data_IF_688046125348
#
_entry.id   IF_688046125348
#
_cell.length_a   1.000
_cell.length_b   1.000
_cell.length_c   1.000
_cell.angle_alpha   90.00
_cell.angle_beta   90.00
_cell.angle_gamma   90.00
#
_symmetry.space_group_name_H-M   'P 1'
#
loop_
_entity.id
_entity.type
_entity.pdbx_description
1 polymer ?
#
# COMPACT_ATOMS: atom_id res chain seq x y z
N UNK A 1 3.65 -26.89 -52.54
CA UNK A 1 2.35 -26.13 -51.42
C UNK A 1 3.35 -24.87 -51.19
N UNK A 2 2.35 -23.92 -50.90
CA UNK A 2 3.03 -22.64 -50.15
C UNK A 2 3.61 -22.60 -48.78
N UNK A 3 4.50 -22.80 -48.22
CA UNK A 3 4.39 -22.37 -46.94
C UNK A 3 3.67 -21.33 -46.03
N UNK A 4 2.55 -21.18 -45.82
CA UNK A 4 1.97 -20.20 -45.07
C UNK A 4 3.11 -20.18 -43.78
N UNK A 5 3.69 -18.68 -43.73
CA UNK A 5 4.76 -18.18 -42.69
C UNK A 5 3.25 -18.31 -41.93
N UNK A 6 3.47 -18.00 -40.66
CA UNK A 6 2.60 -17.52 -39.41
C UNK A 6 2.53 -16.14 -39.61
N UNK A 7 1.39 -15.71 -39.19
CA UNK A 7 2.11 -14.04 -39.46
C UNK A 7 2.63 -13.52 -38.28
N UNK A 8 3.22 -12.25 -38.28
CA UNK A 8 3.80 -12.10 -36.94
C UNK A 8 3.23 -11.51 -36.23
N UNK A 9 3.55 -11.97 -34.44
CA UNK A 9 2.76 -11.83 -33.54
C UNK A 9 2.74 -10.51 -33.33
N UNK A 10 1.85 -9.86 -33.63
CA UNK A 10 1.88 -8.26 -32.91
C UNK A 10 2.22 -8.06 -31.39
N UNK A 11 3.56 -7.08 -31.32
CA UNK A 11 3.57 -6.76 -29.84
C UNK A 11 2.58 -6.82 -28.86
N UNK A 12 1.79 -7.82 -28.23
CA UNK A 12 0.96 -7.50 -27.57
C UNK A 12 1.29 -5.90 -26.57
N UNK A 13 -0.25 -5.36 -26.90
CA UNK A 13 0.03 -3.91 -25.47
C UNK A 13 0.22 -4.39 -24.13
N UNK A 14 1.34 -3.64 -23.82
CA UNK A 14 1.85 -3.81 -22.40
C UNK A 14 0.84 -4.13 -21.42
N UNK A 15 0.72 -5.02 -20.62
CA UNK A 15 -0.61 -5.44 -19.54
C UNK A 15 -0.66 -4.56 -18.57
N UNK A 16 0.35 -3.61 -18.61
CA UNK A 16 0.51 -2.26 -17.37
C UNK A 16 0.64 -1.42 -18.29
N UNK A 17 0.17 0.05 -18.13
CA UNK A 17 0.69 1.26 -18.89
C UNK A 17 1.80 1.87 -17.93
N UNK A 18 2.65 2.71 -18.56
CA UNK A 18 3.93 3.13 -17.87
C UNK A 18 3.76 3.90 -16.50
N UNK A 19 2.61 4.66 -16.32
CA UNK A 19 2.28 5.54 -15.66
C UNK A 19 1.76 4.97 -14.30
N UNK A 20 1.37 3.91 -14.76
CA UNK A 20 0.78 2.58 -13.24
C UNK A 20 1.96 2.01 -12.89
N UNK A 21 3.08 1.79 -13.12
CA UNK A 21 4.40 1.40 -12.69
C UNK A 21 5.24 1.94 -12.40
N UNK A 22 5.42 3.71 -12.70
CA UNK A 22 6.27 4.35 -12.11
C UNK A 22 5.50 4.86 -10.62
N UNK A 23 4.15 5.41 -10.58
CA UNK A 23 3.51 5.63 -9.49
C UNK A 23 3.55 4.51 -8.53
N UNK A 24 3.75 2.90 -8.91
CA UNK A 24 3.95 2.02 -7.91
C UNK A 24 5.64 1.67 -7.52
N UNK A 25 6.44 2.12 -8.13
CA UNK A 25 7.66 2.05 -7.89
C UNK A 25 7.79 3.28 -6.83
N UNK A 26 7.36 4.38 -7.23
CA UNK A 26 7.23 5.58 -6.41
C UNK A 26 6.86 5.44 -4.75
N UNK A 27 5.66 4.27 -4.71
CA UNK A 27 4.81 4.23 -3.53
C UNK A 27 5.58 3.37 -3.34
N UNK A 28 6.37 2.43 -3.46
CA UNK A 28 7.47 1.57 -3.08
C UNK A 28 8.63 1.76 -2.08
N UNK A 29 9.08 2.59 -2.72
CA UNK A 29 10.48 3.76 -2.14
C UNK A 29 10.01 4.81 -0.73
N UNK A 30 9.07 5.46 -1.53
CA UNK A 30 7.68 5.84 -0.17
C UNK A 30 7.36 4.90 1.15
N UNK A 31 7.28 3.96 0.54
CA UNK A 31 6.92 3.22 1.82
C UNK A 31 8.39 2.49 2.60
N UNK A 32 9.10 2.74 1.76
CA UNK A 32 10.81 1.72 2.30
C UNK A 32 10.86 3.20 3.29
N UNK A 33 11.25 4.57 2.63
CA UNK A 33 11.71 5.77 3.60
C UNK A 33 11.08 5.31 5.11
N UNK A 34 9.18 5.61 4.78
CA UNK A 34 8.68 6.01 5.76
C UNK A 34 8.56 4.66 6.99
N UNK A 35 8.76 3.13 6.58
CA UNK A 35 9.50 2.15 7.41
C UNK A 35 10.49 2.23 8.00
N UNK A 36 11.53 2.53 7.75
CA UNK A 36 12.57 2.88 7.95
C UNK A 36 12.80 4.13 9.15
N UNK A 37 12.41 4.44 8.66
CA UNK A 37 12.25 6.50 9.10
C UNK A 37 11.10 6.03 10.68
N UNK A 38 10.19 5.59 10.37
CA UNK A 38 8.92 4.91 11.37
C UNK A 38 9.35 3.85 12.65
N UNK A 39 10.74 3.29 12.03
CA UNK A 39 11.03 2.52 13.14
C UNK A 39 12.25 3.27 14.40
N UNK A 40 12.94 4.52 13.44
CA UNK A 40 13.70 5.30 14.84
C UNK A 40 12.35 5.95 15.23
N UNK A 41 11.02 6.59 14.88
CA UNK A 41 10.42 7.26 15.62
C UNK A 41 9.84 6.46 16.37
N UNK A 42 9.39 5.19 16.05
CA UNK A 42 9.25 3.86 17.24
C UNK A 42 9.80 4.27 18.35
N UNK A 43 11.11 4.23 18.13
CA UNK A 43 12.54 3.99 19.07
C UNK A 43 12.47 4.89 20.15
N UNK A 44 11.89 6.41 20.11
CA UNK A 44 12.55 7.32 20.83
C UNK A 44 11.11 7.43 21.77
N UNK A 45 10.22 6.41 21.67
CA UNK A 45 8.74 6.28 22.75
C UNK A 45 8.36 4.87 22.32
N UNK A 46 9.30 3.75 22.73
CA UNK A 46 8.56 2.27 22.72
C UNK A 46 6.98 2.21 23.17
N UNK A 47 6.44 1.04 22.22
CA UNK A 47 5.14 1.23 22.42
C UNK A 47 4.65 -0.59 22.97
N UNK A 48 5.88 -0.91 22.92
CA UNK A 48 6.68 -2.15 23.04
C UNK A 48 7.84 -2.71 23.75
N UNK A 49 8.63 -3.88 24.81
CA UNK A 49 9.46 -4.20 25.08
C UNK A 49 10.79 -4.20 23.97
N UNK A 50 10.51 -3.73 22.67
CA UNK A 50 11.64 -3.78 22.04
C UNK A 50 12.02 -2.88 21.25
N UNK A 51 13.43 -2.67 20.58
CA UNK A 51 13.37 -1.75 19.58
C UNK A 51 14.22 -2.30 18.62
N UNK A 52 14.23 -1.22 17.25
CA UNK A 52 14.63 -1.99 16.18
C UNK A 52 16.14 -1.10 16.45
N UNK A 53 17.39 -2.38 15.83
CA UNK A 53 18.29 -2.08 15.47
C UNK A 53 18.65 -0.40 14.20
N UNK A 54 19.84 -0.38 15.40
CA UNK A 54 19.93 1.33 14.53
C UNK A 54 20.56 1.35 12.85
N UNK A 55 20.93 0.45 12.21
CA UNK A 55 21.38 -0.32 11.47
C UNK A 55 20.52 -0.77 10.61
N UNK A 56 19.40 -0.41 10.79
CA UNK A 56 17.98 -0.70 9.39
C UNK A 56 17.26 -0.10 9.59
N UNK A 57 17.59 1.08 10.47
CA UNK A 57 16.45 2.69 10.86
C UNK A 57 17.01 3.88 9.89
N UNK A 58 16.27 4.30 9.58
CA UNK A 58 16.96 6.08 8.47
C UNK A 58 16.55 7.28 9.75
N UNK A 59 17.56 8.06 9.18
CA UNK A 59 17.60 9.16 10.07
C UNK A 59 18.75 9.72 11.46
N UNK A 60 19.26 8.31 11.51
CA UNK A 60 20.01 8.97 12.76
C UNK A 60 19.62 8.90 13.97
N UNK A 61 19.24 10.02 14.28
CA UNK A 61 18.37 10.68 15.35
C UNK A 61 17.26 10.88 14.76
N UNK A 62 16.59 11.50 16.27
CA UNK A 62 14.77 11.48 16.40
C UNK A 62 14.23 12.70 15.46
N UNK A 63 15.40 14.00 15.24
CA UNK A 63 14.75 14.89 14.24
C UNK A 63 14.56 14.11 13.02
N UNK A 64 16.20 13.83 12.61
CA UNK A 64 16.44 13.53 11.30
C UNK A 64 15.42 12.27 10.79
N UNK A 65 15.10 11.25 11.51
CA UNK A 65 14.32 10.39 11.30
C UNK A 65 12.70 11.16 10.49
N UNK A 66 12.42 12.17 11.76
CA UNK A 66 11.02 12.90 11.16
C UNK A 66 11.45 13.35 10.00
N UNK A 67 12.31 14.17 10.09
CA UNK A 67 12.68 14.73 8.34
C UNK A 67 12.31 14.07 7.47
N UNK A 68 12.71 12.63 7.30
CA UNK A 68 12.58 11.92 6.57
C UNK A 68 11.18 11.33 6.21
N UNK A 69 10.53 10.67 7.43
CA UNK A 69 9.33 10.11 7.60
C UNK A 69 8.15 11.66 7.24
N UNK A 70 8.36 12.72 7.06
CA UNK A 70 7.53 13.42 6.43
C UNK A 70 8.08 13.83 5.06
N UNK A 71 9.31 13.42 4.31
CA UNK A 71 9.69 13.74 3.28
C UNK A 71 9.04 12.34 2.23
N UNK A 72 8.85 11.20 2.87
CA UNK A 72 8.38 9.93 2.78
C UNK A 72 6.83 10.01 2.78
N UNK A 73 6.03 10.74 3.67
CA UNK A 73 4.75 11.48 3.81
C UNK A 73 4.47 11.85 2.48
N UNK A 74 5.25 13.22 2.16
CA UNK A 74 4.70 13.65 1.39
C UNK A 74 4.93 13.06 -0.54
N UNK A 75 5.91 12.23 -0.45
CA UNK A 75 6.21 11.59 -1.67
C UNK A 75 4.49 10.72 -1.83
N UNK A 76 4.56 9.88 -0.48
CA UNK A 76 3.45 9.03 -0.70
C UNK A 76 2.31 9.46 -1.06
N UNK A 77 1.61 10.31 -0.26
CA UNK A 77 0.40 10.95 -0.59
C UNK A 77 0.45 11.77 -1.76
N UNK A 78 1.23 12.20 -2.49
CA UNK A 78 0.84 13.16 -3.48
C UNK A 78 1.82 12.49 -4.71
N UNK A 79 2.13 11.12 -4.54
CA UNK A 79 1.82 9.88 -5.53
C UNK A 79 0.70 9.24 -5.29
N UNK A 80 0.33 8.71 -4.41
CA UNK A 80 -1.25 8.28 -3.83
C UNK A 80 -2.52 9.15 -4.42
N UNK A 81 -2.37 10.10 -4.62
CA UNK A 81 -3.43 11.34 -4.67
C UNK A 81 -3.10 11.36 -6.43
N UNK A 82 -2.55 11.16 -7.23
CA UNK A 82 -1.90 11.27 -8.54
C UNK A 82 -2.75 9.84 -8.81
N UNK A 83 -2.47 8.69 -8.25
CA UNK A 83 -2.42 7.39 -8.80
C UNK A 83 -3.99 7.19 -9.08
N UNK A 84 -5.06 7.69 -7.56
CA UNK A 84 -6.06 7.78 -7.65
C UNK A 84 -6.70 8.43 -8.59
N UNK A 85 -6.66 9.86 -8.75
CA UNK A 85 -7.04 10.81 -9.75
C UNK A 85 -7.37 9.77 -10.95
N UNK A 86 -5.81 9.20 -11.76
CA UNK A 86 -5.55 8.43 -12.62
C UNK A 86 -5.68 7.66 -13.06
N UNK A 87 -6.94 6.50 -11.61
CA UNK A 87 -7.46 5.38 -11.68
C UNK A 87 -8.54 5.86 -12.22
N UNK A 88 -9.03 7.01 -11.53
CA UNK A 88 -10.83 8.05 -11.60
C UNK A 88 -10.67 8.04 -13.39
N UNK A 89 -10.13 9.08 -13.52
CA UNK A 89 -10.18 9.74 -14.67
C UNK A 89 -10.26 8.45 -16.00
N UNK A 90 -9.49 7.11 -15.45
CA UNK A 90 -9.58 5.99 -16.91
C UNK A 90 -10.65 5.06 -16.26
N UNK A 91 -10.91 5.52 -15.36
CA UNK A 91 -12.26 4.08 -15.26
C UNK A 91 -12.04 3.02 -14.84
N UNK A 92 -10.77 2.88 -14.80
CA UNK A 92 -10.23 1.50 -14.27
C UNK A 92 -10.00 0.96 -13.16
N UNK A 93 -10.32 2.08 -12.03
CA UNK A 93 -10.58 1.61 -10.86
C UNK A 93 -12.26 0.13 -10.68
N UNK A 94 -13.13 1.20 -11.44
CA UNK A 94 -14.39 -0.29 -11.29
C UNK A 94 -14.18 -0.96 -12.05
N UNK A 95 -13.71 -1.08 -13.33
CA UNK A 95 -13.52 -2.48 -13.85
C UNK A 95 -12.78 -3.52 -14.04
N UNK A 96 -11.75 -2.98 -12.89
CA UNK A 96 -10.68 -3.73 -12.33
C UNK A 96 -10.88 -4.69 -10.81
N UNK A 97 -11.45 -4.00 -10.14
CA UNK A 97 -11.64 -4.14 -8.45
C UNK A 97 -12.58 -4.73 -8.40
N UNK A 98 -13.98 -4.10 -9.15
CA UNK A 98 -15.44 -4.51 -8.92
C UNK A 98 -15.98 -5.36 -9.89
N UNK A 99 -16.77 -6.38 -8.99
CA UNK A 99 -17.16 -6.69 -8.09
C UNK A 99 -16.70 -7.79 -7.58
N UNK A 100 -16.42 -7.53 -6.12
CA UNK A 100 -15.77 -8.51 -5.12
C UNK A 100 -16.49 -9.24 -4.55
N UNK A 101 -16.53 -10.57 -4.53
CA UNK A 101 -17.80 -11.66 -3.66
C UNK A 101 -17.16 -12.30 -2.77
N UNK A 102 -17.89 -12.71 -1.39
CA UNK A 102 -17.26 -12.99 0.16
C UNK A 102 -17.04 -15.06 -0.77
N UNK A 103 -18.01 -15.10 -1.63
CA UNK A 103 -18.03 -16.57 -1.91
C UNK A 103 -16.69 -16.66 -2.84
N UNK A 104 -16.48 -15.75 -4.05
CA UNK A 104 -15.18 -15.96 -4.79
C UNK A 104 -13.79 -15.82 -4.17
N UNK A 105 -13.72 -14.79 -2.95
CA UNK A 105 -12.71 -15.08 -2.19
C UNK A 105 -12.54 -16.22 -1.29
N UNK A 106 -13.46 -17.18 -0.43
CA UNK A 106 -13.46 -18.27 0.05
C UNK A 106 -12.73 -19.21 -0.97
N UNK A 107 -13.41 -19.22 -2.12
CA UNK A 107 -13.05 -20.29 -3.10
C UNK A 107 -11.57 -20.15 -4.11
N UNK A 108 -11.44 -19.08 -3.93
CA UNK A 108 -9.98 -18.92 -4.82
C UNK A 108 -9.18 -18.60 -3.35
N UNK A 109 -9.04 -18.22 -2.08
CA UNK A 109 -8.44 -18.98 -1.29
C UNK A 109 -8.00 -20.20 -0.87
N UNK A 110 -8.79 -21.09 -1.06
CA UNK A 110 -9.12 -22.99 -1.15
C UNK A 110 -8.20 -23.19 -2.22
N UNK A 111 -7.96 -22.48 -2.90
CA UNK A 111 -7.59 -23.02 -4.56
C UNK A 111 -6.18 -22.45 -4.50
N UNK A 112 -6.00 -21.39 -3.93
CA UNK A 112 -4.32 -20.71 -3.71
C UNK A 112 -3.74 -21.53 -2.82
N UNK A 113 -4.03 -22.08 -1.20
CA UNK A 113 -3.58 -23.01 -0.46
C UNK A 113 -3.80 -24.48 -1.08
N UNK A 114 -4.07 -24.56 -2.13
CA UNK A 114 -4.24 -25.97 -2.83
C UNK A 114 -2.89 -26.07 -4.11
N UNK A 115 -2.32 -24.59 -4.31
CA UNK A 115 -1.47 -24.06 -5.14
C UNK A 115 -1.84 -24.69 -6.89
N UNK A 116 -3.49 -24.92 -6.45
CA UNK A 116 -3.83 -24.71 -8.01
C UNK A 116 -4.62 -23.64 -8.52
N UNK A 117 -4.56 -22.19 -7.92
CA UNK A 117 -4.78 -21.11 -8.79
C UNK A 117 -4.65 -20.75 -10.02
N UNK A 118 -5.03 -20.80 -10.81
CA UNK A 118 -4.57 -20.75 -12.25
C UNK A 118 -4.49 -19.06 -12.35
N UNK A 119 -2.76 -19.18 -12.80
CA UNK A 119 -2.21 -17.64 -12.98
C UNK A 119 -2.90 -17.15 -14.67
N UNK A 120 -3.39 -17.83 -15.40
CA UNK A 120 -3.32 -18.10 -17.19
C UNK A 120 -3.58 -16.71 -17.88
N UNK A 121 -3.80 -15.59 -16.66
CA UNK A 121 -4.29 -14.09 -17.26
C UNK A 121 -3.97 -13.41 -16.50
N UNK A 122 -3.28 -12.79 -16.77
CA UNK A 122 -1.96 -11.40 -16.06
C UNK A 122 -2.74 -10.33 -16.13
N UNK A 123 -4.20 -9.94 -16.84
CA UNK A 123 -5.05 -9.41 -17.25
C UNK A 123 -6.07 -9.28 -16.23
N UNK A 124 -6.46 -10.62 -15.57
CA UNK A 124 -7.50 -10.45 -14.60
C UNK A 124 -7.11 -10.51 -13.22
N UNK A 125 -7.68 -9.69 -11.94
CA UNK A 125 -7.44 -10.36 -10.91
C UNK A 125 -8.31 -11.17 -10.35
N UNK A 126 -7.98 -12.53 -10.35
CA UNK A 126 -8.17 -13.19 -9.27
C UNK A 126 -8.84 -12.61 -7.78
N UNK A 127 -9.99 -13.45 -7.10
CA UNK A 127 -10.50 -12.68 -6.14
C UNK A 127 -10.03 -12.38 -4.73
N UNK A 128 -8.49 -13.39 -4.55
CA UNK A 128 -8.10 -12.78 -3.20
C UNK A 128 -7.32 -11.35 -3.80
N UNK A 129 -6.29 -11.73 -4.80
CA UNK A 129 -5.85 -10.25 -5.20
C UNK A 129 -6.61 -9.42 -4.46
N UNK A 130 -7.80 -9.26 -5.34
CA UNK A 130 -8.45 -8.38 -5.39
C UNK A 130 -8.76 -7.42 -4.18
N UNK A 131 -9.22 -8.23 -3.39
CA UNK A 131 -9.99 -8.20 -1.35
C UNK A 131 -8.66 -7.88 -0.74
N UNK A 132 -7.31 -8.47 -1.55
CA UNK A 132 -5.83 -7.71 -0.69
C UNK A 132 -5.78 -6.55 -1.52
N UNK A 133 -5.58 -6.47 -2.36
CA UNK A 133 -6.07 -4.65 -2.88
C UNK A 133 -7.25 -3.72 -1.99
N UNK A 134 -8.26 -4.34 -1.71
CA UNK A 134 -9.41 -3.35 -1.01
C UNK A 134 -8.31 -3.39 0.29
N UNK A 135 -7.78 -4.51 1.19
CA UNK A 135 -7.30 -4.21 2.09
C UNK A 135 -5.95 -3.76 2.05
N UNK A 136 -4.90 -3.09 1.80
CA UNK A 136 -3.94 -2.49 1.45
C UNK A 136 -4.72 -0.85 1.39
N UNK A 137 -5.71 -0.75 0.66
CA UNK A 137 -6.19 0.68 0.29
C UNK A 137 -6.86 0.90 1.49
N UNK A 138 -7.61 -0.01 2.18
CA UNK A 138 -8.19 0.48 3.67
C UNK A 138 -7.01 0.58 4.77
N UNK A 139 -6.21 -0.45 4.75
CA UNK A 139 -4.95 -0.02 5.80
C UNK A 139 -4.53 1.01 5.22
N UNK A 140 -3.85 1.54 4.30
CA UNK A 140 -3.43 2.66 3.93
C UNK A 140 -4.30 4.18 4.29
N UNK A 141 -5.49 3.82 4.03
CA UNK A 141 -6.62 4.97 4.58
C UNK A 141 -6.06 5.21 6.20
N UNK A 142 -6.48 3.76 6.76
CA UNK A 142 -5.95 4.10 8.61
C UNK A 142 -4.86 4.58 8.93
N UNK A 143 -3.83 4.42 8.15
CA UNK A 143 -2.04 4.40 8.24
C UNK A 143 -2.14 5.59 8.29
N UNK A 144 -2.73 6.99 7.27
CA UNK A 144 -2.59 7.95 7.09
C UNK A 144 -3.45 9.19 8.08
N UNK A 145 -4.74 8.17 8.45
CA UNK A 145 -5.85 8.80 9.20
C UNK A 145 -5.27 9.04 10.77
N UNK A 146 -4.38 7.96 11.11
CA UNK A 146 -3.81 7.47 12.17
C UNK A 146 -2.44 8.54 12.64
N UNK A 147 -1.60 9.06 11.25
CA UNK A 147 -0.39 9.44 11.08
C UNK A 147 -1.10 11.19 11.61
N UNK A 148 -2.02 11.67 10.86
CA UNK A 148 -2.52 12.65 11.12
C UNK A 148 -3.07 12.92 12.51
N UNK A 149 -3.21 12.36 12.95
CA UNK A 149 -3.59 12.45 14.95
C UNK A 149 -2.17 12.46 15.36
N UNK A 150 -1.32 11.65 14.81
CA UNK A 150 0.02 11.60 15.75
C UNK A 150 0.72 12.63 15.57
N UNK A 151 0.86 13.38 14.32
CA UNK A 151 1.43 15.22 13.58
C UNK A 151 0.19 16.11 14.10
N UNK A 152 -0.74 16.02 14.61
CA UNK A 152 -1.61 17.52 14.25
C UNK A 152 -2.77 16.80 15.68
N UNK A 153 -2.50 16.28 16.25
CA UNK A 153 -3.68 16.19 17.06
C UNK A 153 -4.46 17.09 17.86
N UNK A 154 -3.88 18.10 18.30
CA UNK A 154 -4.61 19.14 18.48
C UNK A 154 -5.56 20.05 17.21
N UNK A 155 -5.41 19.95 16.12
CA UNK A 155 -5.87 20.38 15.22
C UNK A 155 -7.00 19.41 14.42
N UNK A 156 -6.97 18.03 14.61
CA UNK A 156 -7.80 17.07 14.51
C UNK A 156 -8.39 16.50 15.68
N UNK A 157 -9.26 17.17 16.68
CA UNK A 157 -9.47 16.87 17.76
C UNK A 157 -10.78 15.66 17.44
N UNK A 158 -11.65 15.51 16.79
CA UNK A 158 -12.90 14.52 16.29
C UNK A 158 -11.96 13.21 15.74
N UNK A 159 -11.02 13.19 15.22
CA UNK A 159 -10.49 12.33 14.28
C UNK A 159 -9.38 11.69 15.55
N UNK A 160 -8.92 11.98 16.92
CA UNK A 160 -8.14 11.98 17.45
C UNK A 160 -9.65 11.02 18.82
N UNK A 161 -11.05 11.76 19.01
CA UNK A 161 -11.29 10.76 19.51
C UNK A 161 -12.11 9.91 18.85
N UNK A 162 -12.50 9.55 17.46
CA UNK A 162 -13.02 8.43 16.39
C UNK A 162 -12.36 7.12 16.97
N UNK A 163 -10.39 7.66 16.82
CA UNK A 163 -9.82 7.18 17.08
C UNK A 163 -8.95 6.92 18.55
N UNK A 164 -9.70 6.84 19.33
CA UNK A 164 -9.94 6.86 20.86
C UNK A 164 -8.63 6.66 21.44
N UNK A 165 -8.35 8.49 20.94
CA UNK A 165 -6.85 8.86 21.53
C UNK A 165 -5.33 8.91 20.57
N UNK A 166 -4.77 9.87 21.69
CA UNK A 166 -3.09 9.87 20.71
C UNK A 166 -2.51 8.35 20.89
N UNK A 167 -2.61 8.11 21.96
CA UNK A 167 -2.11 6.80 22.28
C UNK A 167 -2.49 5.44 21.41
N UNK A 168 -3.84 5.52 21.30
CA UNK A 168 -4.51 4.28 20.67
C UNK A 168 -3.88 4.71 19.11
N UNK A 169 -4.56 5.75 18.54
CA UNK A 169 -4.19 6.30 17.58
C UNK A 169 -2.58 5.44 16.49
N UNK A 170 -1.47 5.79 18.05
CA UNK A 170 -0.14 5.72 17.71
C UNK A 170 0.02 3.94 17.37
N UNK A 171 -0.82 3.39 18.80
CA UNK A 171 -0.89 1.93 18.37
C UNK A 171 -1.74 1.58 16.97
N UNK A 172 -2.71 1.73 16.63
CA UNK A 172 -3.17 1.56 14.96
C UNK A 172 -2.03 1.99 14.38
N UNK A 173 -1.44 2.40 14.26
CA UNK A 173 -0.59 3.43 13.03
C UNK A 173 0.66 2.41 13.27
N UNK A 174 1.31 1.90 14.57
CA UNK A 174 2.21 0.52 14.38
C UNK A 174 1.42 -0.43 13.54
N UNK A 175 -0.05 -0.73 14.07
CA UNK A 175 -0.15 -2.07 13.35
C UNK A 175 -0.70 -1.98 11.61
N UNK A 176 -0.79 -1.28 11.28
CA UNK A 176 -0.91 -0.63 10.43
C UNK A 176 0.23 -0.86 9.36
N UNK A 177 1.37 -0.19 10.17
CA UNK A 177 2.42 -0.17 9.33
C UNK A 177 2.96 -1.69 9.05
N UNK A 178 3.00 -2.48 10.40
CA UNK A 178 3.30 -3.96 10.13
C UNK A 178 2.46 -4.64 9.29
N UNK A 179 1.24 -4.48 8.85
CA UNK A 179 0.27 -4.99 8.15
C UNK A 179 0.88 -4.87 6.44
N UNK A 180 1.40 -3.86 6.34
CA UNK A 180 2.25 -3.57 5.10
C UNK A 180 3.08 -4.26 4.61
N UNK A 181 4.04 -4.68 5.91
CA UNK A 181 5.29 -5.16 5.54
C UNK A 181 5.52 -6.89 5.39
#
# INVERSE_FOLDING_TARGET
>A
MPSLKPPPKKPGKPLQPLWLRVTHWINALAVLVMVMSGWRIYDASPIFDFVFPSGITLGGWLAGALQWHFAGMWLFVLNGLAYLLLNIATGRFAHRMLPVSLRGVLRDAWLALRARLSHADLGHYNQVQRAAYLFVIADLVLQVLSGLVIWKSVQFPLLRELLGGYEMARRIHFFCMVAII
#
